data_IF_157880362369
#
_entry.id   IF_157880362369
#
_cell.length_a   1.000
_cell.length_b   1.000
_cell.length_c   1.000
_cell.angle_alpha   90.00
_cell.angle_beta   90.00
_cell.angle_gamma   90.00
#
_symmetry.space_group_name_H-M   'P 1'
#
loop_
_entity.id
_entity.type
_entity.pdbx_description
1 polymer ?
#
# COMPACT_ATOMS: atom_id res chain seq x y z
N UNK A 1 44.33 9.28 -22.01
CA UNK A 1 44.29 7.75 -21.65
C UNK A 1 44.49 7.12 -20.52
N UNK A 2 44.11 6.86 -19.41
CA UNK A 2 44.56 6.57 -18.35
C UNK A 2 44.51 4.60 -17.83
N UNK A 3 45.25 4.40 -17.77
CA UNK A 3 45.91 2.73 -17.54
C UNK A 3 44.97 2.16 -17.13
N UNK A 4 44.54 0.95 -16.94
CA UNK A 4 43.36 0.03 -16.85
C UNK A 4 44.47 -0.94 -16.06
N UNK A 5 44.38 -0.31 -14.49
CA UNK A 5 44.86 -1.35 -13.53
C UNK A 5 44.04 -2.55 -13.40
N UNK A 6 45.29 -3.73 -13.48
CA UNK A 6 44.95 -5.19 -13.44
C UNK A 6 44.68 -5.38 -12.27
N UNK A 7 43.66 -6.07 -11.93
CA UNK A 7 43.05 -6.21 -10.20
C UNK A 7 43.95 -7.17 -9.96
N UNK A 8 44.46 -7.29 -9.36
CA UNK A 8 45.27 -8.22 -8.62
C UNK A 8 45.16 -9.46 -7.57
N UNK A 9 44.94 -10.61 -7.64
CA UNK A 9 43.52 -10.94 -6.42
C UNK A 9 44.39 -11.58 -5.07
N UNK A 10 45.93 -11.25 -5.04
CA UNK A 10 46.22 -11.17 -4.16
C UNK A 10 46.36 -10.19 -2.98
N UNK A 11 45.00 -10.56 -1.89
CA UNK A 11 45.06 -9.72 -0.36
C UNK A 11 44.10 -8.35 -0.65
N UNK A 12 42.52 -9.42 -0.15
CA UNK A 12 41.96 -8.87 0.44
C UNK A 12 41.62 -9.48 1.94
N UNK A 13 41.77 -8.59 2.57
CA UNK A 13 41.30 -8.98 3.70
C UNK A 13 39.89 -8.62 4.18
N UNK A 14 38.92 -9.17 5.02
CA UNK A 14 37.86 -9.12 5.38
C UNK A 14 37.08 -8.31 5.82
N UNK A 15 36.28 -7.86 5.39
CA UNK A 15 36.07 -6.35 6.62
C UNK A 15 35.95 -4.80 5.26
N UNK A 16 36.22 -4.49 4.11
CA UNK A 16 36.46 -3.32 3.42
C UNK A 16 35.53 -2.51 2.89
N UNK A 17 35.89 -1.22 2.92
CA UNK A 17 35.18 -0.37 2.01
C UNK A 17 36.02 -0.61 0.83
N UNK A 18 35.19 -0.29 -0.19
CA UNK A 18 35.26 -0.48 -1.70
C UNK A 18 35.01 0.24 -2.29
N UNK A 19 35.09 0.58 -3.87
CA UNK A 19 34.57 2.02 -4.41
C UNK A 19 33.91 1.46 -5.48
N UNK A 20 32.76 2.31 -6.35
CA UNK A 20 32.30 1.61 -7.37
C UNK A 20 32.91 0.75 -8.37
N UNK A 21 34.32 1.77 -8.64
CA UNK A 21 35.29 1.55 -10.03
C UNK A 21 35.55 -0.24 -9.76
N UNK A 22 36.08 0.05 -8.20
CA UNK A 22 36.48 -1.31 -8.30
C UNK A 22 35.48 -2.80 -8.02
N UNK A 23 34.22 -2.51 -7.77
CA UNK A 23 33.28 -3.08 -8.27
C UNK A 23 32.63 -3.56 -9.43
N UNK A 24 32.63 -2.75 -10.16
CA UNK A 24 32.73 -2.36 -11.61
C UNK A 24 33.53 -3.33 -12.62
N UNK A 25 35.02 -3.04 -11.78
CA UNK A 25 35.75 -3.66 -13.12
C UNK A 25 36.18 -5.63 -12.34
N UNK A 26 35.27 -5.64 -10.76
CA UNK A 26 35.45 -7.27 -9.96
C UNK A 26 34.04 -7.65 -11.20
N UNK A 27 33.41 -7.33 -11.35
CA UNK A 27 31.83 -7.83 -12.04
C UNK A 27 32.71 -8.47 -13.75
N UNK A 28 33.47 -7.72 -14.24
CA UNK A 28 34.24 -7.86 -15.68
C UNK A 28 35.20 -9.21 -15.50
N UNK A 29 35.66 -9.52 -14.69
CA UNK A 29 36.72 -10.59 -14.48
C UNK A 29 36.43 -11.83 -14.83
N UNK A 30 37.02 -12.59 -15.63
CA UNK A 30 36.82 -13.76 -16.06
C UNK A 30 36.28 -14.59 -14.85
N UNK A 31 37.13 -14.49 -13.88
CA UNK A 31 37.21 -15.73 -12.60
C UNK A 31 35.46 -15.38 -11.66
N UNK A 32 35.33 -14.03 -11.68
CA UNK A 32 33.65 -14.00 -11.25
C UNK A 32 32.90 -13.97 -12.40
N UNK A 33 32.87 -13.66 -13.82
CA UNK A 33 32.11 -14.09 -14.69
C UNK A 33 31.87 -16.16 -14.56
N UNK A 34 32.57 -16.66 -14.89
CA UNK A 34 33.10 -17.54 -14.61
C UNK A 34 31.58 -18.69 -13.11
N UNK A 35 31.77 -17.62 -12.33
CA UNK A 35 31.38 -18.18 -11.09
C UNK A 35 29.95 -17.79 -10.87
N UNK A 36 29.40 -17.11 -11.26
CA UNK A 36 28.35 -16.65 -11.69
C UNK A 36 27.77 -17.24 -12.50
N UNK A 37 28.22 -17.90 -13.66
CA UNK A 37 27.71 -18.72 -14.85
C UNK A 37 27.54 -20.17 -14.21
N UNK A 38 28.44 -20.45 -13.77
CA UNK A 38 28.12 -21.95 -12.84
C UNK A 38 26.73 -21.75 -11.76
N UNK A 39 26.93 -20.57 -10.62
CA UNK A 39 26.16 -20.69 -10.07
C UNK A 39 24.59 -20.39 -10.92
N UNK A 40 24.34 -19.48 -11.66
CA UNK A 40 23.12 -19.87 -12.72
C UNK A 40 23.01 -20.93 -13.52
N UNK A 41 23.72 -22.06 -13.61
CA UNK A 41 23.86 -23.05 -13.92
C UNK A 41 22.82 -23.94 -13.04
N UNK A 42 23.48 -23.78 -11.55
CA UNK A 42 23.02 -24.73 -10.43
C UNK A 42 21.58 -24.53 -10.39
N UNK A 43 21.44 -22.73 -9.91
CA UNK A 43 20.22 -22.47 -10.16
C UNK A 43 18.78 -23.35 -11.30
N UNK A 44 19.29 -22.63 -12.06
CA UNK A 44 18.55 -23.86 -13.39
C UNK A 44 18.09 -25.48 -13.33
N UNK A 45 19.01 -26.12 -12.80
CA UNK A 45 19.25 -27.30 -12.61
C UNK A 45 18.66 -27.48 -11.27
N UNK A 46 18.11 -26.66 -10.21
CA UNK A 46 17.48 -26.50 -9.15
C UNK A 46 18.53 -27.52 -7.83
N UNK A 47 19.88 -27.30 -8.21
CA UNK A 47 21.07 -28.27 -7.36
C UNK A 47 21.62 -27.46 -6.61
N UNK A 48 20.34 -27.19 -5.53
CA UNK A 48 21.24 -26.33 -4.35
C UNK A 48 22.44 -26.70 -3.27
N UNK A 49 22.61 -27.97 -3.29
CA UNK A 49 23.86 -28.34 -2.63
C UNK A 49 25.26 -28.38 -3.69
N UNK A 50 24.68 -28.58 -5.13
CA UNK A 50 26.20 -27.96 -5.55
C UNK A 50 26.18 -26.54 -5.84
N UNK A 51 25.58 -25.61 -5.96
CA UNK A 51 25.33 -23.97 -6.03
C UNK A 51 26.07 -23.98 -4.21
N UNK A 52 25.72 -24.44 -3.59
CA UNK A 52 26.23 -24.10 -1.94
C UNK A 52 27.80 -24.49 -1.50
N UNK A 53 27.89 -25.92 -2.22
CA UNK A 53 29.87 -26.19 -2.59
C UNK A 53 30.28 -24.69 -3.30
N UNK A 54 29.56 -24.75 -4.48
CA UNK A 54 30.31 -23.56 -5.37
C UNK A 54 30.52 -22.53 -4.46
N UNK A 55 29.47 -21.55 -3.97
CA UNK A 55 29.99 -20.97 -3.61
C UNK A 55 30.87 -20.70 -1.95
N UNK A 56 31.25 -21.75 -1.32
CA UNK A 56 31.65 -22.18 -0.32
C UNK A 56 33.27 -22.00 -1.11
N UNK A 57 33.36 -22.45 -1.97
CA UNK A 57 34.92 -22.41 -2.72
C UNK A 57 35.29 -21.24 -3.28
N UNK A 58 34.88 -19.94 -3.32
CA UNK A 58 34.69 -19.09 -3.59
C UNK A 58 35.81 -17.90 -2.46
N UNK A 59 36.30 -16.96 -3.00
CA UNK A 59 36.47 -16.11 -2.08
C UNK A 59 35.11 -15.23 -1.60
N UNK A 60 35.64 -14.99 -0.61
CA UNK A 60 34.44 -13.77 -0.22
C UNK A 60 33.84 -12.79 -0.93
N UNK A 61 34.87 -12.54 -1.76
CA UNK A 61 34.44 -10.76 -2.05
C UNK A 61 33.64 -11.55 -3.63
N UNK A 62 33.90 -12.63 -3.93
CA UNK A 62 33.37 -13.25 -5.99
C UNK A 62 32.56 -13.95 -4.85
N UNK A 63 32.32 -14.86 -3.91
CA UNK A 63 31.34 -14.83 -3.11
C UNK A 63 29.88 -14.27 -3.56
N UNK A 64 30.20 -12.82 -2.03
CA UNK A 64 28.72 -11.82 -2.42
C UNK A 64 28.39 -11.24 -3.65
N UNK A 65 29.69 -11.00 -4.27
CA UNK A 65 29.09 -10.75 -6.07
C UNK A 65 28.20 -11.42 -6.55
N UNK A 66 28.50 -13.00 -6.57
CA UNK A 66 27.73 -13.58 -7.30
C UNK A 66 26.55 -14.35 -6.56
N UNK A 67 26.00 -14.15 -5.41
CA UNK A 67 25.02 -13.65 -4.77
C UNK A 67 24.15 -13.25 -5.25
N UNK A 68 24.80 -11.36 -4.86
CA UNK A 68 24.13 -10.69 -5.28
C UNK A 68 23.48 -10.43 -7.29
N UNK A 69 24.23 -10.78 -7.82
CA UNK A 69 23.78 -11.06 -8.97
C UNK A 69 22.53 -12.00 -9.09
N UNK A 70 22.84 -13.78 -8.56
CA UNK A 70 21.83 -14.64 -8.59
C UNK A 70 20.72 -14.16 -8.11
N UNK A 71 20.34 -13.57 -7.30
CA UNK A 71 19.23 -13.06 -6.18
C UNK A 71 18.75 -11.82 -6.57
N UNK A 72 19.60 -11.08 -7.98
CA UNK A 72 18.77 -9.87 -8.85
C UNK A 72 17.72 -10.55 -9.40
N UNK A 73 17.78 -11.55 -9.99
CA UNK A 73 16.63 -11.94 -10.71
C UNK A 73 15.74 -12.86 -9.81
N UNK A 74 15.12 -12.93 -10.64
CA UNK A 74 13.44 -13.86 -10.11
C UNK A 74 14.08 -15.32 -9.79
N UNK A 75 14.05 -15.80 -9.14
CA UNK A 75 13.95 -17.18 -8.46
C UNK A 75 13.03 -18.34 -8.37
N UNK A 76 12.61 -19.50 -9.05
CA UNK A 76 11.52 -20.30 -8.19
C UNK A 76 11.61 -20.73 -7.05
N UNK A 77 10.71 -20.35 -6.06
CA UNK A 77 10.80 -20.99 -5.04
C UNK A 77 10.02 -21.86 -4.84
N UNK A 78 9.49 -22.75 -5.49
CA UNK A 78 8.78 -24.19 -5.22
C UNK A 78 9.54 -25.22 -4.45
N UNK A 79 10.67 -25.52 -4.86
CA UNK A 79 11.44 -26.18 -3.97
C UNK A 79 11.98 -25.58 -2.33
N UNK A 80 11.62 -26.34 -1.38
CA UNK A 80 11.60 -25.70 0.06
C UNK A 80 13.37 -25.68 0.47
N UNK A 81 14.15 -26.42 0.03
CA UNK A 81 15.46 -26.18 0.12
C UNK A 81 15.49 -24.72 -0.07
N UNK A 82 15.53 -23.98 -1.15
CA UNK A 82 15.67 -22.66 -2.05
C UNK A 82 15.20 -22.01 -0.71
N UNK A 83 13.77 -21.86 -0.07
CA UNK A 83 13.05 -21.32 0.74
C UNK A 83 14.17 -21.06 2.20
N UNK A 84 14.78 -22.44 2.95
CA UNK A 84 15.40 -22.48 3.59
C UNK A 84 17.07 -21.55 3.38
N UNK A 85 17.28 -22.08 2.29
CA UNK A 85 19.15 -21.02 1.68
C UNK A 85 18.70 -20.10 1.87
N UNK A 86 17.27 -19.17 1.22
CA UNK A 86 17.66 -17.92 1.17
C UNK A 86 16.96 -16.81 2.49
N UNK A 87 16.48 -18.20 3.49
CA UNK A 87 16.26 -17.62 4.79
C UNK A 87 17.62 -17.28 5.73
N UNK A 88 18.45 -18.41 5.20
CA UNK A 88 19.49 -18.35 6.11
C UNK A 88 20.29 -17.34 5.71
N UNK A 89 20.59 -16.68 4.26
CA UNK A 89 20.90 -15.87 3.37
C UNK A 89 20.41 -14.81 3.75
N UNK A 90 19.53 -14.20 4.34
CA UNK A 90 18.27 -13.01 4.69
C UNK A 90 18.67 -12.51 5.91
N UNK A 91 19.94 -13.62 6.63
CA UNK A 91 19.72 -13.35 8.27
C UNK A 91 21.28 -12.52 8.25
N UNK A 92 21.94 -12.57 6.92
CA UNK A 92 23.70 -12.76 6.98
C UNK A 92 23.78 -11.02 6.74
N UNK A 93 24.81 -10.52 7.18
CA UNK A 93 25.67 -9.45 7.04
C UNK A 93 26.49 -9.10 5.89
N UNK A 94 26.20 -8.53 4.86
CA UNK A 94 27.41 -8.36 3.99
C UNK A 94 28.81 -7.74 4.28
N UNK A 95 29.56 -8.35 3.92
CA UNK A 95 30.91 -7.49 4.69
C UNK A 95 31.77 -6.94 3.57
N UNK A 96 31.17 -6.06 2.26
CA UNK A 96 32.30 -5.10 1.81
C UNK A 96 31.23 -4.31 1.88
N UNK A 97 31.55 -3.12 1.75
CA UNK A 97 30.83 -2.00 1.92
C UNK A 97 31.39 -1.01 0.87
N UNK A 98 30.76 -0.21 0.36
CA UNK A 98 30.57 0.82 -0.69
C UNK A 98 30.79 2.08 0.14
N UNK A 99 31.50 2.80 0.23
CA UNK A 99 31.31 3.84 0.66
C UNK A 99 31.44 5.51 -0.15
N UNK A 100 30.14 6.10 -0.36
CA UNK A 100 29.72 7.22 -1.63
C UNK A 100 29.17 8.68 -1.09
N UNK A 101 28.75 9.29 -1.59
CA UNK A 101 29.01 10.76 -0.71
C UNK A 101 27.18 11.19 -1.43
N UNK A 102 26.39 11.35 -0.33
CA UNK A 102 24.93 11.92 -0.93
C UNK A 102 24.60 12.81 -0.14
N UNK A 103 23.92 13.71 -0.98
CA UNK A 103 23.25 15.21 -0.07
C UNK A 103 24.77 16.16 0.80
N UNK A 104 26.04 15.81 0.41
CA UNK A 104 27.35 16.35 1.16
C UNK A 104 27.63 15.88 2.13
N UNK A 105 27.20 14.42 2.54
CA UNK A 105 27.09 13.79 3.63
C UNK A 105 27.98 12.05 3.18
N UNK A 106 28.86 11.58 4.06
CA UNK A 106 29.30 10.42 3.69
C UNK A 106 28.34 9.23 4.34
N UNK A 107 27.84 8.60 3.20
CA UNK A 107 26.92 7.21 3.56
C UNK A 107 27.68 6.09 3.49
N UNK A 108 27.28 5.05 4.15
CA UNK A 108 28.42 3.59 3.81
C UNK A 108 26.73 2.34 3.75
N UNK A 109 26.96 2.01 2.54
CA UNK A 109 26.21 1.20 2.25
C UNK A 109 26.56 -0.80 2.11
N UNK A 110 26.10 -1.76 2.08
CA UNK A 110 26.46 -2.92 1.60
C UNK A 110 26.81 -2.42 0.34
N UNK A 111 28.11 -2.93 -0.46
CA UNK A 111 28.80 -3.31 -1.86
C UNK A 111 28.01 -4.66 -2.28
N UNK A 112 27.46 -5.44 -1.52
CA UNK A 112 26.50 -6.41 -2.34
C UNK A 112 25.15 -6.91 -1.45
N UNK A 113 24.50 -6.50 -2.05
CA UNK A 113 22.59 -6.62 -1.23
C UNK A 113 22.12 -7.61 -1.33
N UNK A 114 22.73 -8.83 -1.13
CA UNK A 114 22.06 -10.33 -1.44
C UNK A 114 21.67 -10.58 -0.48
N UNK A 115 21.84 -9.96 1.36
CA UNK A 115 20.47 -10.40 1.83
C UNK A 115 19.19 -9.73 1.89
N UNK A 116 19.31 -8.37 1.76
CA UNK A 116 18.17 -7.62 0.92
C UNK A 116 17.59 -8.32 0.02
N UNK A 117 17.86 -9.09 -1.06
CA UNK A 117 17.81 -9.56 -2.22
C UNK A 117 16.97 -10.79 -1.67
N UNK A 118 17.61 -11.53 -0.65
CA UNK A 118 17.10 -12.68 -0.62
C UNK A 118 15.20 -12.67 -0.01
N UNK A 119 15.41 -11.16 1.06
CA UNK A 119 14.34 -11.13 2.20
C UNK A 119 12.86 -10.66 0.84
N UNK A 120 13.67 -9.82 -0.15
CA UNK A 120 12.67 -9.47 -1.20
C UNK A 120 12.14 -10.76 -2.23
N UNK A 121 12.90 -11.67 -2.31
CA UNK A 121 12.04 -13.09 -3.35
C UNK A 121 11.69 -13.68 -2.33
N UNK A 122 11.83 -14.17 -1.28
CA UNK A 122 11.07 -14.72 0.15
C UNK A 122 10.10 -13.78 0.02
N UNK A 123 10.11 -12.78 0.54
CA UNK A 123 8.50 -11.58 0.36
C UNK A 123 7.45 -11.63 -1.10
N UNK A 124 8.41 -12.13 -2.31
CA UNK A 124 7.53 -11.81 -3.26
C UNK A 124 6.65 -13.03 -3.61
N UNK A 125 7.31 -14.09 -3.33
CA UNK A 125 6.71 -15.68 -2.93
C UNK A 125 5.76 -15.87 -2.32
N UNK A 126 6.28 -15.30 -0.83
CA UNK A 126 4.66 -15.32 -0.17
C UNK A 126 3.40 -14.57 -0.52
N UNK A 127 3.52 -13.49 -1.04
CA UNK A 127 2.86 -12.60 -1.78
C UNK A 127 2.20 -13.45 -2.73
N UNK A 128 2.86 -14.14 -3.40
CA UNK A 128 2.54 -15.01 -4.67
C UNK A 128 1.32 -16.29 -4.37
N UNK A 129 1.79 -16.90 -3.17
CA UNK A 129 0.85 -18.13 -2.62
C UNK A 129 0.03 -16.97 -1.95
N UNK A 130 -0.18 -16.26 -1.41
CA UNK A 130 -1.35 -15.71 -0.98
C UNK A 130 -2.43 -15.33 -1.95
N UNK A 131 -1.84 -14.69 -2.82
CA UNK A 131 -2.45 -14.70 -4.35
C UNK A 131 -3.31 -15.33 -5.01
N UNK A 132 -2.69 -16.43 -4.65
CA UNK A 132 -2.71 -18.11 -5.82
C UNK A 132 -4.05 -18.64 -4.72
N UNK A 133 -3.71 -18.49 -3.43
CA UNK A 133 -4.63 -19.46 -2.25
C UNK A 133 -5.71 -18.09 -2.59
N UNK A 134 -5.81 -16.86 -2.40
CA UNK A 134 -7.15 -15.86 -2.24
C UNK A 134 -7.62 -16.49 -3.82
N UNK A 135 -7.19 -16.56 -5.13
CA UNK A 135 -7.67 -16.46 -6.18
C UNK A 135 -8.78 -17.92 -6.60
N UNK A 136 -8.21 -19.30 -6.10
CA UNK A 136 -8.89 -20.24 -5.45
C UNK A 136 -9.94 -20.40 -5.00
N UNK A 137 -9.63 -19.70 -3.54
CA UNK A 137 -11.06 -19.72 -2.44
C UNK A 137 -11.76 -18.79 -3.13
N UNK A 138 -12.06 -17.33 -3.94
CA UNK A 138 -12.82 -17.07 -4.27
C UNK A 138 -12.95 -17.27 -5.32
N UNK A 139 -12.75 -17.90 -6.97
CA UNK A 139 -13.23 -19.20 -7.55
C UNK A 139 -14.44 -19.81 -6.87
N UNK A 140 -14.21 -20.55 -6.36
CA UNK A 140 -14.99 -21.62 -5.48
C UNK A 140 -16.06 -21.01 -4.95
N UNK A 141 -16.03 -19.70 -3.91
CA UNK A 141 -16.78 -19.34 -3.26
C UNK A 141 -16.95 -19.27 -1.95
N UNK A 142 -15.05 -20.08 -2.01
CA UNK A 142 -14.90 -20.96 -0.15
C UNK A 142 -14.16 -19.62 0.77
N UNK A 143 -14.14 -18.39 0.51
CA UNK A 143 -13.10 -17.71 1.27
C UNK A 143 -14.15 -17.21 2.52
N UNK A 144 -13.67 -17.52 3.46
CA UNK A 144 -14.74 -16.46 4.72
C UNK A 144 -13.64 -15.71 5.18
N UNK A 145 -14.13 -14.67 4.94
CA UNK A 145 -13.17 -12.93 5.22
C UNK A 145 -12.27 -13.50 6.59
N UNK A 146 -13.50 -13.50 7.30
CA UNK A 146 -12.49 -13.46 9.04
C UNK A 146 -11.99 -14.98 9.47
N UNK A 147 -11.49 -16.00 8.54
CA UNK A 147 -10.82 -16.72 8.81
C UNK A 147 -9.49 -16.08 8.07
N UNK A 148 -9.65 -15.62 6.98
CA UNK A 148 -8.40 -15.50 5.84
C UNK A 148 -7.73 -14.06 6.97
N UNK A 149 -8.25 -13.21 7.08
CA UNK A 149 -7.11 -12.28 7.50
C UNK A 149 -6.86 -12.67 9.25
N UNK A 150 -7.33 -13.53 10.15
CA UNK A 150 -7.37 -13.32 11.12
C UNK A 150 -6.40 -12.08 11.87
N UNK A 151 -7.34 -11.67 12.30
CA UNK A 151 -7.16 -10.39 12.87
C UNK A 151 -6.47 -10.63 14.13
N UNK A 152 -6.54 -11.00 15.35
CA UNK A 152 -5.37 -11.25 15.99
C UNK A 152 -3.87 -11.91 15.67
N UNK A 153 -3.38 -11.93 14.47
CA UNK A 153 -2.20 -12.64 13.98
C UNK A 153 -1.55 -11.93 13.78
N UNK A 154 -0.27 -11.98 13.75
CA UNK A 154 0.96 -11.49 13.25
C UNK A 154 0.99 -10.79 11.89
N UNK A 155 0.48 -11.93 11.08
CA UNK A 155 0.24 -12.10 9.78
C UNK A 155 -0.88 -11.03 9.46
N UNK A 156 -1.57 -10.51 9.94
CA UNK A 156 -2.98 -9.97 9.35
C UNK A 156 -2.40 -8.69 8.67
N UNK A 157 -1.83 -7.90 8.62
CA UNK A 157 -1.60 -6.83 7.73
C UNK A 157 -1.25 -7.47 6.27
N UNK A 158 -0.67 -8.11 5.99
CA UNK A 158 0.05 -9.13 5.44
C UNK A 158 -1.32 -9.83 4.56
N UNK A 159 -2.50 -10.39 5.02
CA UNK A 159 -3.09 -11.23 4.68
C UNK A 159 -4.55 -10.13 4.45
N UNK A 160 -4.31 -8.91 5.10
CA UNK A 160 -5.67 -8.01 5.16
C UNK A 160 -5.08 -7.54 2.92
N UNK A 161 -4.09 -7.09 3.11
CA UNK A 161 -3.35 -6.23 2.29
C UNK A 161 -3.71 -6.87 0.61
N UNK A 162 -3.28 -8.37 1.34
CA UNK A 162 -3.09 -9.38 -0.21
C UNK A 162 -5.18 -9.34 -0.77
N UNK A 163 -5.86 -9.66 -0.02
CA UNK A 163 -7.50 -9.69 0.08
C UNK A 163 -7.79 -8.33 -0.72
N UNK A 164 -7.41 -7.06 0.34
CA UNK A 164 -7.64 -5.79 -0.66
C UNK A 164 -7.56 -5.61 -1.80
N UNK A 165 -5.95 -6.15 -2.33
CA UNK A 165 -5.31 -5.95 -3.43
C UNK A 165 -6.27 -6.86 -4.63
N UNK A 166 -7.26 -7.94 -4.31
CA UNK A 166 -7.81 -9.06 -4.91
C UNK A 166 -8.81 -8.52 -5.38
N UNK A 167 -9.73 -7.53 -4.34
CA UNK A 167 -10.89 -7.31 -4.32
C UNK A 167 -10.67 -6.39 -5.20
N UNK A 168 -9.34 -5.39 -5.25
CA UNK A 168 -9.33 -4.49 -6.35
C UNK A 168 -9.53 -4.81 -7.64
N UNK A 169 -9.30 -6.26 -8.11
CA UNK A 169 -8.89 -6.51 -9.63
C UNK A 169 -10.18 -7.26 -10.06
N UNK A 170 -10.87 -8.00 -8.52
CA UNK A 170 -11.96 -9.01 -8.88
C UNK A 170 -13.32 -7.79 -9.36
N UNK A 171 -13.81 -9.33 -10.56
CA UNK A 171 -15.47 -8.53 -10.62
C UNK A 171 -16.01 -7.81 -9.93
N UNK A 172 -17.38 -7.29 -9.63
CA UNK A 172 -18.33 -6.70 -8.50
C UNK A 172 -19.06 -7.82 -8.14
N UNK A 173 -20.17 -8.52 -9.22
CA UNK A 173 -20.75 -9.40 -9.28
C UNK A 173 -20.03 -10.62 -8.14
N UNK A 174 -18.77 -11.15 -8.61
CA UNK A 174 -18.00 -12.18 -7.70
C UNK A 174 -17.89 -11.74 -6.32
N UNK A 175 -18.31 -10.69 -6.13
CA UNK A 175 -18.10 -10.32 -4.96
C UNK A 175 -18.88 -10.10 -3.55
N UNK A 176 -20.11 -10.50 -4.19
CA UNK A 176 -21.83 -10.27 -3.84
C UNK A 176 -21.58 -11.10 -2.15
N UNK A 177 -21.06 -12.47 -2.21
CA UNK A 177 -20.86 -12.97 -1.37
C UNK A 177 -19.73 -12.46 0.08
N UNK A 178 -18.66 -11.78 -0.72
CA UNK A 178 -17.60 -11.04 0.39
C UNK A 178 -18.51 -10.19 0.86
N UNK A 179 -19.29 -9.58 0.49
CA UNK A 179 -20.28 -8.10 1.17
C UNK A 179 -21.06 -8.88 1.80
N UNK A 180 -22.35 -10.02 1.41
CA UNK A 180 -22.70 -10.50 2.43
C UNK A 180 -22.58 -11.03 4.04
N UNK A 181 -21.00 -11.53 3.67
CA UNK A 181 -20.43 -12.18 4.80
C UNK A 181 -20.16 -10.67 5.83
N UNK A 182 -19.53 -9.36 5.34
CA UNK A 182 -19.59 -8.23 5.63
C UNK A 182 -20.43 -8.11 6.50
N UNK A 183 -21.60 -8.49 5.97
CA UNK A 183 -22.99 -7.91 6.54
C UNK A 183 -23.49 -8.76 7.33
N UNK A 184 -23.19 -10.02 7.31
CA UNK A 184 -23.58 -10.65 8.21
C UNK A 184 -23.12 -11.51 9.49
N UNK A 185 -21.73 -11.54 9.48
CA UNK A 185 -20.59 -12.10 10.16
C UNK A 185 -20.10 -11.38 11.16
N UNK A 186 -20.56 -11.48 12.45
CA UNK A 186 -19.74 -10.28 13.82
C UNK A 186 -18.91 -10.04 14.13
N UNK A 187 -18.02 -11.43 13.74
CA UNK A 187 -16.18 -11.20 13.61
C UNK A 187 -15.78 -9.74 12.86
N UNK A 188 -16.20 -9.53 11.60
CA UNK A 188 -15.32 -8.43 11.09
C UNK A 188 -16.01 -7.01 11.47
N UNK A 189 -17.06 -7.20 12.42
CA UNK A 189 -17.10 -5.67 13.01
C UNK A 189 -16.03 -5.19 14.10
N UNK A 190 -14.85 -6.29 14.36
CA UNK A 190 -13.97 -5.95 15.27
C UNK A 190 -12.59 -6.01 14.51
N UNK A 191 -12.61 -5.56 13.36
CA UNK A 191 -11.58 -6.08 12.25
C UNK A 191 -10.27 -4.64 12.81
N UNK A 192 -9.22 -4.52 12.81
CA UNK A 192 -8.34 -3.47 13.38
C UNK A 192 -8.45 -2.00 12.27
N UNK A 193 -9.52 -2.19 11.30
CA UNK A 193 -9.23 -1.17 10.46
C UNK A 193 -10.18 -1.65 9.58
N UNK A 194 -10.39 -0.36 8.29
CA UNK A 194 -11.68 -0.40 7.16
C UNK A 194 -11.28 -0.86 5.92
N UNK A 195 -10.30 -1.18 5.95
CA UNK A 195 -10.05 -1.32 4.95
C UNK A 195 -10.22 -2.16 4.08
N UNK A 196 -10.66 -3.47 4.76
CA UNK A 196 -11.79 -4.46 3.75
C UNK A 196 -13.05 -4.17 3.24
N UNK A 197 -13.74 -3.24 4.21
CA UNK A 197 -14.59 -2.76 3.53
C UNK A 197 -15.05 -1.82 2.68
N UNK A 198 -13.59 -0.59 2.90
CA UNK A 198 -13.76 -0.05 1.85
C UNK A 198 -13.77 -0.12 0.92
N UNK A 199 -12.93 -1.16 0.46
CA UNK A 199 -12.82 -1.87 -1.07
C UNK A 199 -13.86 -2.71 -1.17
N UNK A 200 -14.37 -3.04 -1.06
CA UNK A 200 -15.88 -3.91 -0.65
C UNK A 200 -16.74 -2.58 -1.25
N UNK A 201 -16.68 -1.62 -0.34
CA UNK A 201 -18.16 -0.96 -0.33
C UNK A 201 -17.80 -0.20 -2.28
N UNK A 202 -16.68 0.24 -2.04
CA UNK A 202 -16.01 1.33 -3.58
C UNK A 202 -16.42 -0.04 -4.39
N UNK A 203 -16.41 -1.22 -4.70
CA UNK A 203 -16.12 -2.43 -5.71
C UNK A 203 -17.81 -2.95 -5.86
N UNK A 204 -18.43 -2.75 -4.79
CA UNK A 204 -19.95 -3.31 -4.93
C UNK A 204 -20.55 -2.36 -5.07
N UNK A 205 -20.71 -0.96 -4.73
CA UNK A 205 -21.40 0.26 -4.52
C UNK A 205 -22.78 0.08 -3.58
N UNK A 206 -22.51 -1.32 -2.96
CA UNK A 206 -23.54 -1.40 -1.84
C UNK A 206 -23.62 -0.87 -0.07
N UNK A 207 -24.72 -0.07 -0.61
CA UNK A 207 -25.39 0.90 -0.12
C UNK A 207 -25.17 0.50 1.82
N UNK A 208 -25.33 -0.83 1.81
CA UNK A 208 -25.43 -1.00 3.45
C UNK A 208 -23.81 -1.42 4.01
N UNK A 209 -22.69 -1.53 2.93
CA UNK A 209 -21.50 -1.54 3.61
C UNK A 209 -21.00 -0.10 3.58
N UNK A 210 -21.13 0.96 2.88
CA UNK A 210 -21.23 2.28 2.76
C UNK A 210 -21.53 3.01 4.22
N UNK A 211 -23.19 1.95 4.33
CA UNK A 211 -23.35 2.81 5.67
C UNK A 211 -22.95 1.93 7.28
N UNK A 212 -22.50 0.77 7.28
CA UNK A 212 -21.41 0.40 7.75
C UNK A 212 -20.18 0.93 8.51
N UNK A 213 -19.77 1.45 6.74
CA UNK A 213 -18.03 2.28 6.90
C UNK A 213 -18.69 3.65 7.53
N UNK A 214 -19.38 4.05 7.29
CA UNK A 214 -20.01 5.32 7.97
C UNK A 214 -19.70 5.23 9.32
N UNK A 215 -20.33 4.09 10.45
CA UNK A 215 -20.86 4.04 11.64
C UNK A 215 -19.35 3.47 12.00
N UNK A 216 -18.15 3.17 11.85
CA UNK A 216 -16.96 2.66 12.02
C UNK A 216 -15.88 3.82 12.35
N UNK A 217 -14.96 3.76 13.50
CA UNK A 217 -14.18 4.48 14.14
C UNK A 217 -13.74 5.06 12.34
N UNK A 218 -13.14 5.84 12.58
CA UNK A 218 -12.68 6.92 10.92
C UNK A 218 -11.02 6.80 11.09
N UNK A 219 -10.59 5.68 9.92
CA UNK A 219 -9.72 5.44 9.60
C UNK A 219 -8.80 6.37 8.26
N UNK A 220 -7.57 6.22 7.95
CA UNK A 220 -7.29 6.85 6.62
C UNK A 220 -8.06 5.73 5.44
N UNK A 221 -8.54 4.71 5.63
CA UNK A 221 -9.69 4.03 4.15
C UNK A 221 -10.92 4.62 4.41
N UNK A 222 -11.30 4.91 5.47
CA UNK A 222 -12.84 5.87 5.34
C UNK A 222 -12.57 6.93 4.98
N UNK A 223 -11.57 7.55 4.70
CA UNK A 223 -11.20 9.25 4.09
C UNK A 223 -11.11 9.07 3.27
N UNK A 224 -9.84 8.06 2.41
CA UNK A 224 -9.84 7.54 0.83
C UNK A 224 -10.82 7.10 0.33
N UNK A 225 -12.15 6.07 0.94
CA UNK A 225 -13.22 5.79 0.33
C UNK A 225 -13.69 7.21 -0.22
N UNK A 226 -14.33 8.02 1.23
CA UNK A 226 -15.07 9.42 0.66
C UNK A 226 -14.52 10.00 -0.43
N UNK A 227 -13.01 10.32 -0.59
CA UNK A 227 -12.01 11.08 -1.58
C UNK A 227 -12.60 10.75 -2.95
N UNK A 228 -12.62 9.26 -2.99
CA UNK A 228 -13.29 8.59 -4.07
C UNK A 228 -14.29 8.73 -4.83
N UNK A 229 -15.95 8.83 -3.75
CA UNK A 229 -16.96 9.10 -4.50
C UNK A 229 -17.30 10.56 -4.92
N UNK A 230 -16.01 11.47 -4.59
CA UNK A 230 -16.06 12.81 -5.60
C UNK A 230 -15.37 12.62 -7.01
N UNK A 231 -14.97 11.57 -7.32
CA UNK A 231 -14.31 11.10 -8.39
C UNK A 231 -15.44 10.31 -9.29
N UNK A 232 -17.11 10.79 -8.74
CA UNK A 232 -18.14 10.12 -9.16
C UNK A 232 -18.99 10.54 -9.28
N UNK A 233 -19.35 11.88 -9.05
CA UNK A 233 -20.14 13.18 -9.05
C UNK A 233 -21.71 12.78 -9.60
N UNK A 234 -21.50 12.98 -10.75
CA UNK A 234 -22.26 12.25 -11.67
C UNK A 234 -23.11 11.00 -11.36
N UNK A 235 -23.01 10.23 -10.39
CA UNK A 235 -23.80 9.17 -9.62
C UNK A 235 -24.60 9.98 -8.72
N UNK A 236 -26.18 9.67 -8.63
CA UNK A 236 -26.86 10.43 -7.37
C UNK A 236 -26.04 9.35 -6.52
N UNK A 237 -25.92 8.12 -6.37
CA UNK A 237 -25.55 7.38 -5.40
C UNK A 237 -24.12 7.95 -4.55
N UNK A 238 -23.50 8.34 -5.24
CA UNK A 238 -21.94 8.63 -4.68
C UNK A 238 -22.17 9.96 -4.01
N UNK A 239 -23.11 11.21 -4.20
CA UNK A 239 -23.81 12.45 -3.67
C UNK A 239 -24.23 11.75 -2.38
N UNK A 240 -25.28 10.49 -2.50
CA UNK A 240 -26.20 9.96 -1.27
C UNK A 240 -25.32 9.76 -0.16
N UNK A 241 -23.75 8.97 -0.95
CA UNK A 241 -23.12 8.44 0.07
C UNK A 241 -21.87 9.81 1.08
N UNK A 242 -21.58 10.75 -0.13
CA UNK A 242 -20.94 11.77 0.18
C UNK A 242 -22.04 12.59 1.59
N UNK A 243 -23.29 12.38 1.82
CA UNK A 243 -24.13 13.55 2.47
C UNK A 243 -24.49 12.32 3.70
N UNK A 244 -24.31 11.21 3.51
CA UNK A 244 -24.35 10.23 4.17
C UNK A 244 -22.95 9.78 5.55
N UNK A 245 -22.18 10.08 4.92
CA UNK A 245 -20.61 10.34 5.72
C UNK A 245 -20.40 11.64 6.27
N UNK A 246 -21.20 12.28 6.06
CA UNK A 246 -21.27 13.62 6.94
C UNK A 246 -22.10 13.53 7.90
N UNK A 247 -22.67 12.87 7.94
CA UNK A 247 -23.18 12.42 9.36
C UNK A 247 -22.42 12.12 10.72
N UNK A 248 -21.19 11.19 10.13
CA UNK A 248 -20.00 10.86 11.07
C UNK A 248 -19.79 12.31 11.51
N UNK A 249 -19.61 12.70 13.01
CA UNK A 249 -18.56 13.47 13.03
C UNK A 249 -17.47 14.13 12.71
N UNK A 250 -16.58 12.88 12.54
CA UNK A 250 -14.93 12.76 12.41
C UNK A 250 -14.83 12.71 11.34
N UNK A 251 -15.78 12.89 9.75
CA UNK A 251 -15.62 12.60 8.52
C UNK A 251 -16.87 14.12 8.15
N UNK A 252 -17.50 14.71 9.05
CA UNK A 252 -18.18 15.63 8.86
C UNK A 252 -17.66 17.02 7.74
N UNK A 253 -16.62 17.43 8.40
CA UNK A 253 -15.95 18.34 7.52
C UNK A 253 -15.56 18.25 6.53
N UNK A 254 -14.92 17.31 6.11
CA UNK A 254 -14.01 16.60 4.96
C UNK A 254 -15.62 16.29 3.53
N UNK A 255 -16.58 15.52 4.45
CA UNK A 255 -17.56 15.42 3.49
C UNK A 255 -18.33 16.88 3.22
N UNK A 256 -18.75 17.59 3.84
CA UNK A 256 -19.26 18.75 4.09
C UNK A 256 -18.36 19.80 2.79
N UNK A 257 -16.91 19.82 2.84
CA UNK A 257 -15.93 20.34 1.88
C UNK A 257 -16.26 19.64 0.48
N UNK A 258 -16.24 18.23 0.26
CA UNK A 258 -16.84 17.91 -0.84
C UNK A 258 -17.88 18.44 -1.45
N UNK A 259 -18.86 17.62 -0.77
CA UNK A 259 -20.48 18.76 -1.26
C UNK A 259 -20.56 19.74 -1.59
N UNK A 260 -19.75 20.55 -1.01
CA UNK A 260 -19.40 22.56 -1.30
C UNK A 260 -18.51 22.67 -2.41
N UNK A 261 -18.20 21.68 -2.70
CA UNK A 261 -16.77 22.08 -3.85
C UNK A 261 -17.66 21.48 -5.16
N UNK A 262 -19.26 20.99 -5.84
CA UNK A 262 -19.66 20.52 -6.50
C UNK A 262 -19.87 21.42 -6.88
N UNK A 263 -19.77 21.85 -8.46
CA UNK A 263 -20.13 22.92 -9.39
C UNK A 263 -20.90 22.34 -10.66
N UNK A 264 -22.24 22.54 -11.27
CA UNK A 264 -22.89 23.43 -10.34
C UNK A 264 -23.50 22.55 -9.13
N UNK A 265 -23.70 23.38 -8.32
CA UNK A 265 -24.45 22.73 -6.50
C UNK A 265 -25.69 21.74 -7.19
N UNK A 266 -25.89 20.62 -7.04
CA UNK A 266 -27.03 19.82 -7.54
C UNK A 266 -27.91 20.11 -6.22
N UNK A 267 -29.21 19.85 -6.43
CA UNK A 267 -30.94 20.27 -5.71
C UNK A 267 -30.53 19.77 -4.51
N UNK A 268 -30.18 18.20 -4.37
CA UNK A 268 -30.46 17.40 -3.23
C UNK A 268 -29.48 17.97 -2.13
N UNK A 269 -28.22 18.50 -3.15
CA UNK A 269 -26.96 18.82 -2.41
C UNK A 269 -27.32 20.50 -1.29
N UNK A 270 -27.92 21.13 -2.41
CA UNK A 270 -28.19 22.35 -1.54
C UNK A 270 -29.19 21.89 -0.45
N UNK A 271 -30.36 21.04 -0.58
CA UNK A 271 -31.22 21.37 0.14
C UNK A 271 -30.50 20.57 1.82
N UNK A 272 -29.70 19.90 1.77
CA UNK A 272 -28.51 18.81 2.34
C UNK A 272 -27.95 20.00 3.45
N UNK A 273 -27.27 20.72 2.56
CA UNK A 273 -26.67 22.24 3.33
C UNK A 273 -27.55 22.76 4.48
N UNK A 274 -28.40 23.14 3.42
CA UNK A 274 -29.40 24.13 4.17
C UNK A 274 -29.88 23.51 5.47
N UNK A 275 -30.38 22.44 5.50
CA UNK A 275 -30.76 21.64 6.31
C UNK A 275 -29.38 21.77 7.87
N UNK A 276 -28.06 21.30 7.13
CA UNK A 276 -26.62 21.65 7.99
C UNK A 276 -26.71 22.62 8.67
N UNK A 277 -26.92 23.99 7.77
CA UNK A 277 -27.05 25.11 8.60
C UNK A 277 -27.85 25.52 9.63
N UNK A 278 -28.83 24.96 9.45
CA UNK A 278 -29.83 24.67 10.78
C UNK A 278 -30.03 24.39 12.07
N UNK A 279 -28.55 23.31 12.01
CA UNK A 279 -28.38 22.45 12.94
C UNK A 279 -27.43 23.45 14.08
N UNK A 280 -27.16 22.70 15.49
CA UNK A 280 -26.46 23.70 16.00
C UNK A 280 -24.81 24.07 16.10
N UNK A 281 -24.39 23.39 14.99
CA UNK A 281 -23.01 23.34 14.72
C UNK A 281 -23.30 24.04 13.29
N UNK A 282 -24.04 24.93 12.97
CA UNK A 282 -23.99 25.39 11.58
C UNK A 282 -23.17 26.51 11.18
N UNK A 283 -22.44 27.24 12.13
CA UNK A 283 -21.67 28.10 12.12
C UNK A 283 -20.12 27.41 11.19
N UNK A 284 -19.77 26.02 11.95
CA UNK A 284 -18.85 25.50 10.68
C UNK A 284 -18.93 25.07 9.45
N UNK A 285 -20.54 24.60 9.41
CA UNK A 285 -20.77 24.42 7.66
C UNK A 285 -20.75 25.83 7.02
N UNK A 286 -21.09 26.48 7.65
CA UNK A 286 -20.76 28.21 6.81
C UNK A 286 -19.37 28.51 6.38
N UNK A 287 -18.99 28.53 7.39
CA UNK A 287 -17.45 28.77 7.18
C UNK A 287 -16.64 27.72 6.17
N UNK A 288 -16.95 26.76 5.96
CA UNK A 288 -16.99 25.61 5.24
C UNK A 288 -17.29 26.16 3.82
N UNK A 289 -18.30 26.41 3.55
CA UNK A 289 -18.93 26.96 2.32
C UNK A 289 -18.13 28.37 2.20
N UNK A 290 -18.19 29.23 2.79
CA UNK A 290 -17.84 30.65 2.32
C UNK A 290 -16.16 30.25 1.59
N UNK A 291 -15.45 29.31 3.01
CA UNK A 291 -13.85 28.74 2.18
C UNK A 291 -14.33 27.25 1.00
N UNK A 292 -14.92 27.37 0.69
CA UNK A 292 -15.56 26.70 -0.80
C UNK A 292 -15.96 27.73 -2.03
N UNK A 293 -16.02 28.97 -1.65
CA UNK A 293 -16.37 29.85 -2.21
C UNK A 293 -17.58 30.16 -2.66
N UNK A 294 -18.73 29.27 -1.70
CA UNK A 294 -20.09 29.53 -1.54
C UNK A 294 -20.79 30.53 -1.36
N UNK A 295 -19.58 31.86 -0.95
CA UNK A 295 -20.28 32.87 0.06
C UNK A 295 -22.00 33.72 -0.88
N UNK A 296 -21.70 33.56 -2.25
CA UNK A 296 -22.97 34.57 -2.73
C UNK A 296 -24.09 33.54 -2.58
N UNK A 297 -24.38 32.17 -2.87
CA UNK A 297 -25.00 31.89 -2.34
C UNK A 297 -25.42 31.61 -1.04
N UNK A 298 -24.69 31.71 -0.41
CA UNK A 298 -25.39 31.91 1.39
C UNK A 298 -26.08 33.19 1.26
N UNK A 299 -25.45 33.97 0.78
CA UNK A 299 -26.26 35.50 0.75
C UNK A 299 -27.55 35.32 0.42
N UNK A 300 -27.71 34.65 -0.71
CA UNK A 300 -29.38 34.32 -1.56
C UNK A 300 -30.10 33.75 -0.17
N UNK A 301 -29.69 32.72 0.76
CA UNK A 301 -30.07 32.09 1.53
C UNK A 301 -30.55 32.47 3.17
N UNK A 302 -29.94 33.93 3.46
CA UNK A 302 -30.34 34.70 5.04
C UNK A 302 -31.81 34.94 4.43
N UNK A 303 -32.71 34.49 3.90
CA UNK A 303 -34.33 35.37 3.61
C UNK A 303 -35.29 33.83 3.80
N UNK A 304 -34.71 32.70 3.79
CA UNK A 304 -34.89 31.34 3.99
C UNK A 304 -34.91 30.46 4.91
N UNK A 305 -33.90 31.17 5.61
CA UNK A 305 -33.13 30.18 6.68
C UNK A 305 -33.94 31.29 7.87
N UNK A 306 -33.80 30.05 8.94
CA UNK A 306 -34.52 30.62 10.80
C UNK A 306 -33.83 31.58 11.20
N UNK A 307 -33.94 31.91 12.58
CA UNK A 307 -32.70 33.32 13.12
C UNK A 307 -31.55 31.99 13.23
N UNK A 308 -31.68 31.21 13.73
CA UNK A 308 -30.11 30.40 13.86
C UNK A 308 -29.25 30.63 12.84
N UNK A 309 -29.70 30.22 11.42
CA UNK A 309 -29.42 29.58 10.56
C UNK A 309 -28.51 31.27 9.92
N UNK A 310 -29.44 31.86 9.89
CA UNK A 310 -29.01 33.59 9.46
C UNK A 310 -27.95 33.60 10.44
N UNK A 311 -27.73 33.93 11.65
CA UNK A 311 -26.85 34.04 12.69
C UNK A 311 -25.86 33.17 12.57
N UNK A 312 -25.43 31.75 11.95
CA UNK A 312 -24.43 31.13 11.11
C UNK A 312 -23.63 31.44 10.24
N UNK A 313 -24.75 31.97 8.94
CA UNK A 313 -24.07 32.69 7.77
C UNK A 313 -23.98 34.10 7.83
N UNK A 314 -24.11 34.93 8.88
CA UNK A 314 -23.54 36.18 9.58
C UNK A 314 -22.17 35.84 9.99
N UNK A 315 -21.92 34.94 10.98
CA UNK A 315 -20.72 35.28 11.68
C UNK A 315 -19.67 34.71 10.72
N UNK A 316 -19.94 33.59 10.03
CA UNK A 316 -18.80 33.27 8.56
C UNK A 316 -18.76 34.13 7.45
N UNK A 317 -19.51 34.92 7.27
CA UNK A 317 -19.13 36.17 5.93
C UNK A 317 -18.45 37.17 6.69
N UNK A 318 -18.79 37.43 8.20
CA UNK A 318 -18.34 38.54 8.71
C UNK A 318 -16.58 38.20 8.91
N UNK A 319 -16.36 37.19 9.06
CA UNK A 319 -14.50 36.57 9.47
C UNK A 319 -14.18 36.13 8.19
N UNK A 320 -14.39 36.92 6.80
CA UNK A 320 -13.96 37.04 5.61
C UNK A 320 -12.79 38.30 5.52
#
# INVERSE_FOLDING_TARGET
MPSRAAVTEASTPSGQIVTQAFIDGLLETPSTQQAMAIAFQRQMADDIDGLRAHLQSLSPLIQEATLYRLLSTPTRLDNPDWRTFLRDLSHQQPHFLLRHQQDGYWVTTPAFHYAAAARQQLNRYQHEQLTQELGMLLSYRQLVIADWVKPDGADYARRRDALVAMIGDYEANGLAYLAEQYLHDPRLLWLPDNAILAVLAEKTQHPELYARLWRRGTDAYSLEALHALKGQVSDSFSVSQMMAAARNPSLRDTAIRQLASLSPLPAPVADFLVAQLSLRQGDQVAQLLVEAGKGEWLTGLQAELGPLGRQHIASALSSR
#
